data_IF_977335966709
#
_entry.id   IF_977335966709
#
_cell.length_a   1.000
_cell.length_b   1.000
_cell.length_c   1.000
_cell.angle_alpha   90.00
_cell.angle_beta   90.00
_cell.angle_gamma   90.00
#
_symmetry.space_group_name_H-M   'P 1'
#
loop_
_entity.id
_entity.type
_entity.pdbx_description
1 polymer ?
#
# COMPACT_ATOMS: atom_id res chain seq x y z
N UNK A 1 -2.91 -1.66 2.07
CA UNK A 1 -4.65 -1.68 2.58
C UNK A 1 -5.25 -2.82 1.61
N UNK A 2 -5.82 -2.79 0.59
CA UNK A 2 -6.31 -3.48 -0.34
C UNK A 2 -5.52 -4.90 -0.88
N UNK A 3 -4.25 -4.95 -0.71
CA UNK A 3 -3.34 -6.34 -1.19
C UNK A 3 -3.63 -7.36 -0.31
N UNK A 4 -3.95 -7.35 0.53
CA UNK A 4 -4.47 -8.62 1.53
C UNK A 4 -6.19 -9.19 0.64
N UNK A 5 -6.44 -8.75 0.05
CA UNK A 5 -7.60 -9.49 -0.58
C UNK A 5 -8.77 -9.32 -0.36
N UNK A 6 -8.80 -8.48 0.94
CA UNK A 6 -10.32 -8.27 1.49
C UNK A 6 -11.35 -7.33 1.43
N UNK A 7 -12.57 -6.92 1.02
CA UNK A 7 -13.25 -6.46 1.19
C UNK A 7 -13.32 -5.31 2.07
N UNK A 8 -13.71 -4.19 1.80
CA UNK A 8 -13.63 -3.11 2.88
C UNK A 8 -14.72 -1.55 2.71
N UNK A 9 -15.46 -1.82 3.99
CA UNK A 9 -16.35 -0.26 3.70
C UNK A 9 -15.64 0.76 3.61
N UNK A 10 -16.36 2.30 3.55
CA UNK A 10 -15.80 3.43 3.43
C UNK A 10 -15.48 3.99 4.70
N UNK A 11 -15.97 3.31 6.30
CA UNK A 11 -15.95 3.26 7.54
C UNK A 11 -14.64 2.61 7.68
N UNK A 12 -14.20 1.40 7.64
CA UNK A 12 -13.35 0.43 7.53
C UNK A 12 -12.07 1.29 6.97
N UNK A 13 -12.10 1.78 5.81
CA UNK A 13 -11.03 2.63 5.33
C UNK A 13 -10.95 4.21 6.05
N UNK A 14 -11.38 4.40 6.33
CA UNK A 14 -11.40 5.97 6.98
C UNK A 14 -10.80 5.76 8.62
N UNK A 15 -11.27 4.74 8.93
CA UNK A 15 -11.01 4.61 10.31
C UNK A 15 -9.29 3.61 10.28
N UNK A 16 -8.69 2.50 9.29
CA UNK A 16 -7.84 2.10 8.92
C UNK A 16 -6.69 3.10 8.36
N UNK A 17 -7.04 4.21 7.69
CA UNK A 17 -6.18 5.51 7.12
C UNK A 17 -6.15 6.67 7.77
N UNK A 18 -7.11 6.46 9.56
CA UNK A 18 -6.69 7.70 10.33
C UNK A 18 -7.28 8.87 9.41
N UNK A 19 -8.19 8.83 8.60
CA UNK A 19 -8.51 9.81 7.57
C UNK A 19 -10.21 10.17 8.15
N UNK A 20 -10.52 11.56 7.67
CA UNK A 20 -11.83 11.81 7.35
C UNK A 20 -12.72 11.38 6.43
N UNK A 21 -13.85 10.77 6.83
CA UNK A 21 -14.99 9.77 5.52
C UNK A 21 -14.97 10.66 4.55
N UNK A 22 -15.47 11.75 4.70
CA UNK A 22 -15.42 12.62 3.31
C UNK A 22 -14.18 12.49 2.13
N UNK A 23 -12.56 12.26 2.66
CA UNK A 23 -11.89 12.05 1.93
C UNK A 23 -11.74 10.35 1.38
N UNK A 24 -12.16 9.83 2.22
CA UNK A 24 -12.49 8.33 1.94
C UNK A 24 -13.09 8.18 0.94
N UNK A 25 -14.18 8.71 1.03
CA UNK A 25 -15.50 8.88 -0.13
C UNK A 25 -14.69 9.34 -1.38
N UNK A 26 -14.36 10.36 -1.59
CA UNK A 26 -13.48 11.17 -2.53
C UNK A 26 -12.73 10.38 -3.43
N UNK A 27 -11.77 9.88 -2.39
CA UNK A 27 -10.70 8.74 -3.04
C UNK A 27 -11.23 7.85 -3.70
N UNK A 28 -11.95 7.02 -2.98
CA UNK A 28 -12.77 5.83 -3.18
C UNK A 28 -13.22 5.78 -4.54
N UNK A 29 -14.37 7.10 -4.94
CA UNK A 29 -14.91 6.83 -5.77
C UNK A 29 -13.75 7.82 -6.80
N UNK A 30 -12.56 8.14 -6.77
CA UNK A 30 -11.72 8.25 -8.31
C UNK A 30 -11.12 7.31 -8.44
N UNK A 31 -10.65 6.42 -7.52
CA UNK A 31 -10.25 5.13 -7.97
C UNK A 31 -11.53 4.08 -7.99
N UNK A 32 -12.76 4.28 -7.86
CA UNK A 32 -13.69 3.27 -8.75
C UNK A 32 -13.93 3.79 -10.29
N UNK A 33 -13.79 5.25 -10.78
CA UNK A 33 -13.55 6.17 -12.14
C UNK A 33 -12.29 5.58 -12.66
N UNK A 34 -10.92 5.11 -12.16
CA UNK A 34 -10.05 4.81 -12.69
C UNK A 34 -10.11 3.49 -12.88
N UNK A 35 -11.15 2.70 -12.60
CA UNK A 35 -10.91 0.92 -12.66
C UNK A 35 -10.06 0.89 -11.51
N UNK A 36 -9.16 1.12 -10.62
CA UNK A 36 -8.53 0.67 -9.24
C UNK A 36 -9.02 -0.24 -8.07
N UNK A 37 -10.44 0.32 -8.30
CA UNK A 37 -11.69 -0.71 -7.50
C UNK A 37 -12.64 -1.02 -8.12
N UNK A 38 -13.34 -1.96 -7.31
CA UNK A 38 -14.89 -2.39 -7.70
C UNK A 38 -15.16 -2.16 -6.46
N UNK A 39 -16.82 -2.13 -6.54
CA UNK A 39 -17.60 -2.29 -5.41
C UNK A 39 -19.22 -3.55 -5.61
N UNK A 40 -18.97 -3.64 -4.62
CA UNK A 40 -20.42 -5.14 -4.12
C UNK A 40 -21.15 -4.79 -3.31
N UNK A 41 -22.35 -4.98 -2.98
CA UNK A 41 -23.18 -4.91 -1.87
C UNK A 41 -24.26 -6.10 -2.06
N UNK A 42 -24.04 -7.20 -1.00
CA UNK A 42 -24.87 -8.18 -0.63
C UNK A 42 -26.37 -7.57 -0.38
N UNK A 43 -27.25 -8.63 -1.20
CA UNK A 43 -28.58 -8.70 -0.90
C UNK A 43 -28.81 -8.34 0.75
N UNK A 44 -29.86 -6.95 0.84
CA UNK A 44 -30.42 -7.30 2.49
C UNK A 44 -28.98 -6.19 3.12
N UNK A 45 -27.77 -5.80 2.52
CA UNK A 45 -26.92 -4.73 3.04
C UNK A 45 -26.93 -3.57 2.83
N UNK A 46 -26.83 -2.11 3.57
CA UNK A 46 -26.71 -1.19 3.37
C UNK A 46 -25.57 -0.37 2.89
N UNK A 47 -24.55 -1.25 3.17
CA UNK A 47 -23.01 -0.68 3.33
C UNK A 47 -22.48 -1.34 1.93
N UNK A 48 -21.66 -0.73 0.94
CA UNK A 48 -20.93 -1.29 -0.25
C UNK A 48 -19.68 -1.58 0.43
N UNK A 49 -19.16 -2.71 -0.49
CA UNK A 49 -17.41 -3.10 0.13
C UNK A 49 -17.12 -2.93 -1.14
N UNK A 50 -15.93 -2.45 -1.18
CA UNK A 50 -14.75 -2.07 -1.87
C UNK A 50 -13.39 -3.07 -2.00
N UNK A 51 -13.21 -3.50 -3.12
CA UNK A 51 -12.20 -4.49 -2.95
C UNK A 51 -11.24 -3.57 -4.37
N UNK A 52 -10.06 -3.69 -3.97
CA UNK A 52 -9.12 -3.78 -5.46
C UNK A 52 -9.32 -4.28 -6.79
N UNK A 53 -9.24 -3.74 -8.12
CA UNK A 53 -9.47 -4.94 -9.15
C UNK A 53 -8.21 -5.69 -9.33
N UNK A 54 -8.72 -6.60 -10.30
CA UNK A 54 -7.51 -7.53 -10.70
C UNK A 54 -6.54 -7.35 -11.06
N UNK A 55 -6.86 -6.31 -12.46
CA UNK A 55 -5.58 -5.50 -13.28
C UNK A 55 -5.28 -4.25 -12.39
N UNK A 56 -5.57 -3.72 -11.30
CA UNK A 56 -4.71 -2.62 -10.45
C UNK A 56 -3.86 -3.40 -9.51
N UNK A 57 -4.22 -4.67 -9.17
CA UNK A 57 -3.65 -5.58 -8.25
C UNK A 57 -1.89 -6.26 -8.97
N UNK A 58 -2.17 -6.28 -10.60
CA UNK A 58 -1.25 -6.71 -11.22
C UNK A 58 -0.26 -5.58 -11.66
N UNK A 59 -1.20 -4.50 -12.10
CA UNK A 59 -0.39 -3.45 -12.29
C UNK A 59 0.77 -2.62 -10.81
N UNK A 60 0.05 -2.56 -9.84
CA UNK A 60 0.98 -2.00 -8.30
C UNK A 60 2.13 -3.16 -8.36
N UNK A 61 1.85 -4.74 -8.37
CA UNK A 61 3.01 -5.69 -8.71
C UNK A 61 3.73 -5.16 -9.51
N UNK A 62 3.47 -5.12 -10.74
CA UNK A 62 4.25 -4.59 -11.74
C UNK A 62 5.57 -3.53 -11.29
N UNK A 63 4.94 -2.85 -10.82
CA UNK A 63 5.94 -0.85 -10.37
C UNK A 63 6.20 -1.42 -9.03
N UNK A 64 6.08 -2.46 -8.26
CA UNK A 64 6.59 -2.95 -7.06
C UNK A 64 7.72 -3.16 -7.51
N UNK A 65 8.03 -4.43 -8.62
CA UNK A 65 8.93 -5.55 -9.20
C UNK A 65 9.75 -4.12 -9.63
N UNK A 66 9.43 -3.17 -10.87
CA UNK A 66 10.64 -2.42 -10.87
C UNK A 66 11.00 -1.21 -10.11
N UNK A 67 10.24 -0.98 -9.16
CA UNK A 67 11.04 -0.27 -8.25
C UNK A 67 11.57 -1.16 -7.39
N UNK A 68 11.71 -2.09 -6.72
CA UNK A 68 12.81 -3.34 -6.35
C UNK A 68 13.58 -3.89 -6.85
N UNK A 69 13.80 -3.62 -8.29
CA UNK A 69 14.96 -3.84 -9.18
C UNK A 69 15.70 -2.83 -9.57
N UNK A 70 15.27 -1.49 -9.25
CA UNK A 70 15.95 -0.26 -9.46
C UNK A 70 16.60 0.07 -7.87
N UNK A 71 15.86 -0.57 -6.37
CA UNK A 71 17.21 -0.94 -5.87
C UNK A 71 17.69 -1.65 -5.53
N UNK A 72 17.70 -2.89 -6.29
CA UNK A 72 18.88 -3.86 -6.24
C UNK A 72 19.84 -3.23 -6.93
N UNK A 73 19.70 -2.50 -8.58
CA UNK A 73 20.60 -1.95 -9.28
C UNK A 73 21.90 -0.67 -8.56
N UNK A 74 20.75 -0.22 -7.60
CA UNK A 74 21.43 0.62 -6.81
C UNK A 74 22.43 0.40 -5.45
N UNK A 75 21.78 -0.76 -5.14
CA UNK A 75 22.76 -1.40 -4.15
C UNK A 75 24.21 -2.01 -4.80
N UNK A 76 24.32 -2.41 -5.63
CA UNK A 76 25.08 -3.34 -7.10
C UNK A 76 25.72 -1.99 -7.74
N UNK A 77 25.75 -1.06 -7.63
CA UNK A 77 26.60 0.11 -8.07
C UNK A 77 27.52 0.51 -7.26
N UNK A 78 26.84 0.00 -5.49
CA UNK A 78 28.08 0.49 -4.05
C UNK A 78 29.12 -0.41 -4.67
N UNK A 79 30.56 -0.50 -4.08
CA UNK A 79 31.46 -0.98 -3.81
C UNK A 79 31.35 -2.72 -3.49
N UNK A 80 31.56 -3.71 -3.51
CA UNK A 80 31.38 -4.71 -3.08
C UNK A 80 31.18 -5.07 -1.33
N UNK A 81 32.64 -4.61 -1.13
CA UNK A 81 32.86 -4.32 0.48
C UNK A 81 31.65 -3.49 1.14
N UNK A 82 31.41 -2.40 0.91
CA UNK A 82 30.27 -1.43 1.86
C UNK A 82 28.93 -1.58 1.60
N UNK A 83 29.07 -2.75 0.53
CA UNK A 83 27.54 -3.67 0.58
C UNK A 83 26.23 -4.04 1.58
N UNK A 84 27.18 -4.59 1.98
CA UNK A 84 26.79 -5.50 3.78
C UNK A 84 26.60 -4.75 4.64
N UNK A 85 27.64 -3.72 4.80
CA UNK A 85 27.69 -2.57 5.74
C UNK A 85 26.96 -1.46 5.62
N UNK A 86 26.40 -1.10 4.57
CA UNK A 86 25.41 -0.08 3.90
C UNK A 86 23.55 -1.30 4.16
N UNK A 87 23.78 -2.43 3.75
CA UNK A 87 22.60 -3.06 4.16
C UNK A 87 22.27 -3.03 5.82
N UNK A 88 23.22 -3.30 6.86
CA UNK A 88 23.15 -3.68 7.87
C UNK A 88 22.87 -2.34 8.60
N UNK A 89 23.25 -0.92 8.10
CA UNK A 89 22.72 0.32 9.10
C UNK A 89 21.60 0.98 8.61
N UNK A 90 21.18 0.15 7.09
CA UNK A 90 19.64 1.04 6.42
C UNK A 90 18.59 -0.14 7.37
N UNK A 91 18.91 -1.32 8.07
CA UNK A 91 18.06 -2.29 8.74
C UNK A 91 17.96 -1.90 9.86
N UNK A 92 18.98 -1.29 10.75
CA UNK A 92 18.99 -0.64 12.29
C UNK A 92 17.78 0.67 12.18
N UNK A 93 18.10 1.50 11.08
CA UNK A 93 17.46 2.73 10.31
C UNK A 93 16.19 2.63 10.71
N UNK A 94 15.35 1.18 9.68
CA UNK A 94 14.39 1.48 9.19
C UNK A 94 13.84 0.58 10.96
N UNK A 95 14.24 -0.33 11.53
CA UNK A 95 14.06 -0.79 12.88
C UNK A 95 13.53 0.63 13.90
N UNK A 96 14.66 1.82 13.56
CA UNK A 96 14.35 2.48 14.90
C UNK A 96 12.96 3.60 14.30
N UNK A 97 13.27 3.75 12.96
CA UNK A 97 12.23 4.68 12.42
C UNK A 97 10.60 3.96 12.53
N UNK A 98 10.62 2.65 12.15
CA UNK A 98 9.32 2.17 12.37
C UNK A 98 8.98 2.14 14.15
N UNK A 99 9.78 2.05 15.28
CA UNK A 99 9.89 1.89 16.44
C UNK A 99 9.43 3.39 17.01
N UNK A 100 9.81 4.15 16.28
CA UNK A 100 9.30 5.95 16.21
C UNK A 100 8.10 6.15 16.14
N UNK A 101 7.54 5.34 14.58
CA UNK A 101 6.48 5.83 14.07
C UNK A 101 5.31 5.46 15.09
N UNK A 102 5.44 4.04 15.84
CA UNK A 102 4.20 3.53 16.42
C UNK A 102 3.93 4.17 17.66
N UNK A 103 4.97 4.85 18.11
CA UNK A 103 4.86 5.71 19.75
C UNK A 103 4.52 6.88 19.37
N UNK A 104 3.97 7.74 18.04
CA UNK A 104 3.70 9.28 17.98
C UNK A 104 2.26 9.08 17.54
#
# INVERSE_FOLDING_TARGET
MFSDGRPRTLREIADELALEQSTVNRQANAALKAGLLTRSREPGQNAWHFSASEAALEDFSRELQDHLALLDRALQALPEGERARFLEHFDTFATAYSEAAVEG
#
